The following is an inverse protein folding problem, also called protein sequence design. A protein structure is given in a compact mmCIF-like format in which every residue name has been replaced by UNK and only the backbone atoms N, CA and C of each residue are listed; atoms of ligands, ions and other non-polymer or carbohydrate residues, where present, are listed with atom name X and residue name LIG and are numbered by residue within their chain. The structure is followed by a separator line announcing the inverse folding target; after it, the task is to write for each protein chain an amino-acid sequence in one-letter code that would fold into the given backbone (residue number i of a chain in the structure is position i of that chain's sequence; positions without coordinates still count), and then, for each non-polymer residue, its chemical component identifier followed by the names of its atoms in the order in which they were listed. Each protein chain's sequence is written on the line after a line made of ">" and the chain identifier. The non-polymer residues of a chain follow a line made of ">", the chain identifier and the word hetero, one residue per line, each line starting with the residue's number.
data_IF_134686747709
#
_entry.id   IF_134686747709
#
_cell.length_a   1.000
_cell.length_b   1.000
_cell.length_c   1.000
_cell.angle_alpha   90.00
_cell.angle_beta   90.00
_cell.angle_gamma   90.00
#
_symmetry.space_group_name_H-M   'P 1'
#
loop_
_entity.id
_entity.type
_entity.pdbx_description
1 polymer ?
#
# COMPACT_ATOMS: atom_id res chain seq x y z
N UNK A 1 32.57 -28.83 -38.86
CA UNK A 1 32.39 -27.42 -37.91
C UNK A 1 31.76 -28.00 -36.80
N UNK A 2 32.22 -29.09 -36.16
CA UNK A 2 32.78 -28.44 -35.15
C UNK A 2 31.60 -28.36 -33.66
N UNK A 3 31.65 -28.94 -33.05
CA UNK A 3 31.45 -28.97 -31.45
C UNK A 3 32.19 -28.82 -30.86
N UNK A 4 31.58 -27.63 -29.56
CA UNK A 4 32.98 -27.23 -28.55
C UNK A 4 31.76 -26.63 -27.79
N UNK A 5 31.85 -26.68 -25.99
CA UNK A 5 31.83 -27.45 -25.21
C UNK A 5 33.12 -26.70 -24.65
N UNK A 6 33.67 -25.46 -24.13
CA UNK A 6 34.18 -25.88 -22.75
C UNK A 6 34.30 -23.97 -22.55
N UNK A 7 33.74 -23.64 -20.63
CA UNK A 7 34.94 -22.71 -20.59
C UNK A 7 35.34 -22.99 -18.83
N UNK A 8 34.47 -24.28 -18.01
CA UNK A 8 34.66 -23.88 -16.68
C UNK A 8 35.51 -25.04 -16.17
N UNK A 9 36.46 -26.00 -17.65
CA UNK A 9 37.16 -27.26 -17.09
C UNK A 9 38.82 -27.33 -17.03
N UNK A 10 38.84 -26.36 -17.02
CA UNK A 10 40.56 -25.98 -16.81
C UNK A 10 40.84 -25.12 -15.47
N UNK A 11 40.58 -25.73 -14.16
CA UNK A 11 41.42 -25.52 -13.24
C UNK A 11 41.90 -26.57 -12.27
N UNK A 12 42.18 -27.63 -12.58
CA UNK A 12 42.25 -29.00 -11.93
C UNK A 12 43.42 -29.59 -12.26
N UNK A 13 44.12 -29.13 -13.29
CA UNK A 13 46.06 -29.32 -13.58
C UNK A 13 47.16 -28.63 -13.25
N UNK A 14 47.28 -28.60 -12.10
CA UNK A 14 48.79 -28.59 -11.73
C UNK A 14 48.06 -28.14 -9.79
N UNK A 15 49.07 -29.34 -9.31
CA UNK A 15 50.58 -29.83 -8.98
C UNK A 15 50.11 -30.91 -8.70
N UNK A 16 50.12 -32.42 -9.19
CA UNK A 16 51.06 -33.13 -8.35
C UNK A 16 52.78 -33.18 -8.13
N UNK A 17 52.72 -33.95 -6.62
CA UNK A 17 53.93 -34.12 -6.41
C UNK A 17 54.36 -33.73 -5.13
N UNK A 18 54.50 -34.11 -3.75
CA UNK A 18 55.38 -34.82 -3.51
C UNK A 18 55.13 -35.51 -1.92
N UNK A 19 55.41 -37.32 -2.54
CA UNK A 19 56.31 -38.01 -1.41
C UNK A 19 55.56 -39.03 -0.55
N UNK A 20 54.82 -39.94 -0.42
CA UNK A 20 54.45 -40.73 0.30
C UNK A 20 56.01 -41.51 0.90
N UNK A 21 55.77 -41.94 2.16
CA UNK A 21 56.62 -43.09 2.63
C UNK A 21 55.67 -44.01 3.12
N UNK A 22 55.58 -45.23 2.87
CA UNK A 22 55.67 -46.54 3.23
C UNK A 22 55.98 -46.28 4.90
N UNK A 23 55.46 -46.82 5.93
CA UNK A 23 56.15 -47.68 6.67
C UNK A 23 54.57 -48.41 7.70
N UNK A 24 55.18 -50.09 7.00
CA UNK A 24 53.86 -50.59 8.14
C UNK A 24 54.71 -50.49 9.56
N UNK A 25 54.31 -50.21 10.59
CA UNK A 25 54.75 -51.18 11.91
C UNK A 25 52.98 -51.18 12.76
N UNK A 26 53.07 -52.77 12.60
CA UNK A 26 52.05 -53.08 13.57
C UNK A 26 52.24 -53.25 14.97
N UNK A 27 51.45 -52.81 15.89
CA UNK A 27 51.63 -52.61 17.12
C UNK A 27 50.12 -53.04 17.75
N UNK A 28 49.63 -53.76 18.48
CA UNK A 28 49.10 -54.96 19.26
C UNK A 28 47.93 -54.34 19.85
N UNK A 29 46.87 -54.87 20.07
CA UNK A 29 45.28 -54.03 20.39
C UNK A 29 45.70 -54.14 21.88
N UNK A 30 45.83 -53.12 22.35
CA UNK A 30 45.92 -53.33 23.98
C UNK A 30 44.17 -52.83 24.70
N UNK A 31 43.17 -53.55 24.80
CA UNK A 31 42.10 -53.07 25.07
C UNK A 31 42.44 -52.19 26.44
N UNK A 32 41.91 -50.95 26.40
CA UNK A 32 41.76 -50.42 27.96
C UNK A 32 40.64 -50.54 28.13
N UNK A 33 40.47 -51.03 29.71
CA UNK A 33 39.90 -51.59 30.80
C UNK A 33 38.97 -51.17 30.89
N UNK A 34 37.58 -50.94 31.33
CA UNK A 34 36.17 -50.28 31.52
C UNK A 34 36.72 -49.63 32.86
N UNK A 35 37.21 -48.52 33.19
CA UNK A 35 36.97 -47.64 34.06
C UNK A 35 36.00 -46.46 34.46
N UNK A 36 35.03 -47.18 35.23
CA UNK A 36 33.53 -46.25 35.43
C UNK A 36 34.24 -44.86 35.70
N UNK A 37 32.58 -44.03 35.77
CA UNK A 37 32.63 -42.63 35.86
C UNK A 37 33.14 -41.67 36.42
N UNK A 38 33.66 -40.70 35.48
CA UNK A 38 33.86 -39.51 36.58
C UNK A 38 33.09 -38.46 35.36
N UNK A 39 32.30 -38.58 34.47
CA UNK A 39 31.62 -37.50 34.29
C UNK A 39 31.50 -35.99 34.74
N UNK A 40 32.86 -35.53 34.15
CA UNK A 40 32.84 -33.97 34.89
C UNK A 40 31.79 -33.20 34.57
N UNK A 41 31.82 -32.38 35.79
CA UNK A 41 31.09 -31.10 35.73
C UNK A 41 31.34 -30.32 33.84
N UNK A 42 32.53 -30.47 33.56
CA UNK A 42 32.73 -30.00 32.19
C UNK A 42 32.36 -30.53 31.05
N UNK A 43 32.25 -31.74 30.86
CA UNK A 43 31.74 -32.52 30.33
C UNK A 43 29.80 -32.24 30.31
N UNK A 44 29.29 -32.42 30.93
CA UNK A 44 27.72 -32.19 31.38
C UNK A 44 27.61 -30.34 30.94
N UNK A 45 28.65 -29.50 31.39
CA UNK A 45 28.18 -28.28 30.69
C UNK A 45 28.93 -28.27 29.22
N UNK A 46 29.65 -28.86 28.72
CA UNK A 46 29.68 -28.99 27.18
C UNK A 46 28.59 -29.65 26.09
N UNK A 47 27.94 -30.60 26.84
CA UNK A 47 26.41 -31.32 26.01
C UNK A 47 25.64 -30.02 26.50
N UNK A 48 25.52 -29.73 27.59
CA UNK A 48 24.31 -28.32 27.79
C UNK A 48 24.60 -27.34 26.79
N UNK A 49 26.06 -27.37 26.50
CA UNK A 49 26.02 -25.72 26.08
C UNK A 49 25.91 -26.09 24.69
N UNK A 50 26.14 -27.30 23.49
CA UNK A 50 25.79 -27.56 22.47
C UNK A 50 23.83 -27.90 22.27
N UNK A 51 23.22 -28.09 23.67
CA UNK A 51 22.20 -28.22 23.65
C UNK A 51 21.05 -26.61 23.60
N UNK A 52 22.13 -25.82 24.16
CA UNK A 52 21.72 -24.41 24.32
C UNK A 52 22.07 -23.73 23.36
N UNK A 53 23.05 -24.00 22.27
CA UNK A 53 23.47 -23.47 21.18
C UNK A 53 22.50 -24.01 19.54
N UNK A 54 21.99 -25.40 19.76
CA UNK A 54 21.36 -25.70 18.82
C UNK A 54 19.80 -25.25 19.23
N UNK A 55 19.67 -24.77 20.29
CA UNK A 55 17.85 -24.09 20.40
C UNK A 55 17.92 -22.09 20.29
N UNK A 56 18.93 -21.88 20.18
CA UNK A 56 19.47 -20.34 20.04
C UNK A 56 19.37 -20.09 18.74
N UNK A 57 19.40 -21.22 17.81
CA UNK A 57 19.36 -20.95 16.09
C UNK A 57 18.23 -20.99 15.66
N UNK A 58 17.68 -21.35 15.76
CA UNK A 58 16.06 -21.54 15.60
C UNK A 58 15.46 -19.89 15.75
N UNK A 59 15.02 -19.06 14.52
CA UNK A 59 14.07 -17.70 14.45
C UNK A 59 13.58 -18.11 15.31
N UNK A 60 13.41 -17.04 16.67
CA UNK A 60 12.09 -17.22 17.58
C UNK A 60 11.26 -16.32 16.95
N UNK A 61 10.37 -17.14 16.87
CA UNK A 61 8.71 -16.77 16.16
C UNK A 61 8.13 -16.15 17.74
N UNK A 62 7.66 -14.74 16.80
CA UNK A 62 6.90 -14.43 17.80
C UNK A 62 5.49 -14.45 18.21
N UNK A 63 4.89 -14.78 18.77
CA UNK A 63 3.70 -14.98 18.85
C UNK A 63 2.57 -14.23 19.86
N UNK A 64 1.54 -12.85 19.32
CA UNK A 64 1.63 -12.03 19.85
C UNK A 64 0.27 -12.61 21.29
N UNK A 65 -0.82 -13.86 21.00
CA UNK A 65 -1.74 -14.48 21.90
C UNK A 65 -1.28 -15.95 22.07
N UNK A 66 -0.89 -16.62 22.45
CA UNK A 66 -0.22 -17.93 22.43
C UNK A 66 1.32 -18.00 22.99
N UNK A 67 1.54 -19.28 22.49
CA UNK A 67 2.69 -20.21 23.03
C UNK A 67 3.74 -20.62 21.84
N UNK A 68 4.98 -20.47 21.44
CA UNK A 68 6.03 -21.08 20.38
C UNK A 68 5.82 -22.40 20.86
N UNK A 69 5.27 -23.44 20.13
CA UNK A 69 5.34 -25.15 20.22
C UNK A 69 6.25 -25.46 19.50
N UNK A 70 7.26 -26.45 19.28
CA UNK A 70 7.66 -26.64 18.09
C UNK A 70 7.99 -25.87 16.55
N UNK A 71 8.34 -24.41 16.68
CA UNK A 71 7.98 -24.02 15.60
C UNK A 71 7.01 -23.06 15.37
N UNK A 72 6.34 -23.05 15.89
CA UNK A 72 4.33 -22.83 15.54
C UNK A 72 3.55 -21.91 16.38
N UNK A 73 3.27 -21.17 16.00
CA UNK A 73 1.98 -20.18 17.46
C UNK A 73 0.78 -21.31 17.31
N UNK A 74 0.81 -21.69 19.19
CA UNK A 74 -0.35 -22.15 19.51
C UNK A 74 -1.41 -21.00 20.29
N UNK A 75 -2.30 -20.76 19.83
CA UNK A 75 -3.08 -19.27 19.98
C UNK A 75 -4.35 -19.73 20.86
N UNK A 76 -3.81 -18.92 21.83
CA UNK A 76 -4.91 -18.96 23.12
C UNK A 76 -6.33 -18.81 22.42
N UNK A 77 -7.53 -18.89 23.41
CA UNK A 77 -8.81 -19.12 23.36
C UNK A 77 -9.39 -17.55 22.74
N UNK A 78 -9.71 -17.63 21.76
CA UNK A 78 -10.36 -16.68 20.76
C UNK A 78 -9.21 -15.66 19.88
N UNK A 79 -8.07 -15.98 19.80
CA UNK A 79 -6.78 -15.22 18.79
C UNK A 79 -6.69 -16.40 17.68
N UNK A 80 -6.37 -16.00 16.77
CA UNK A 80 -6.15 -16.63 15.35
C UNK A 80 -4.73 -15.78 14.45
N UNK A 81 -4.82 -16.75 13.40
CA UNK A 81 -3.53 -15.70 12.82
C UNK A 81 -2.38 -16.76 12.92
N UNK A 82 -1.19 -16.56 11.97
CA UNK A 82 0.36 -17.67 11.87
C UNK A 82 1.11 -17.13 13.37
N UNK A 83 0.81 -15.96 13.92
CA UNK A 83 1.18 -15.55 14.98
C UNK A 83 0.37 -14.70 16.17
N UNK A 84 -1.02 -15.45 15.93
CA UNK A 84 -2.25 -14.89 17.29
C UNK A 84 -2.49 -13.91 17.02
N UNK A 85 -2.33 -13.04 16.31
CA UNK A 85 -2.31 -11.53 16.35
C UNK A 85 -3.69 -10.54 15.56
N UNK A 86 -4.75 -11.96 15.16
CA UNK A 86 -6.32 -11.92 14.92
C UNK A 86 -7.18 -12.21 15.72
N UNK A 87 -7.60 -11.32 16.46
CA UNK A 87 -9.14 -11.49 16.87
C UNK A 87 -9.87 -12.70 16.79
N UNK A 88 -10.98 -13.47 17.17
CA UNK A 88 -11.64 -14.21 16.56
C UNK A 88 -13.03 -13.50 16.72
N UNK A 89 -13.80 -13.50 16.28
CA UNK A 89 -15.28 -12.72 15.72
C UNK A 89 -16.32 -13.45 15.77
N UNK A 90 -16.18 -14.54 16.57
CA UNK A 90 -17.20 -15.48 16.60
C UNK A 90 -18.81 -15.14 17.21
N UNK A 91 -19.98 -14.93 16.64
CA UNK A 91 -21.15 -14.80 17.57
C UNK A 91 -21.66 -15.48 18.37
N UNK A 92 -20.87 -16.60 18.63
CA UNK A 92 -21.64 -17.20 19.96
C UNK A 92 -20.18 -17.79 20.24
N UNK A 93 -19.85 -18.28 21.45
CA UNK A 93 -18.96 -18.86 22.52
C UNK A 93 -18.54 -20.77 22.05
N UNK A 94 -20.15 -21.08 21.19
CA UNK A 94 -19.42 -22.26 20.52
C UNK A 94 -18.60 -22.65 19.39
N UNK A 95 -17.88 -23.40 19.46
CA UNK A 95 -16.79 -23.82 18.82
C UNK A 95 -16.85 -25.73 17.62
N UNK A 96 -16.66 -25.16 17.00
CA UNK A 96 -16.52 -26.79 16.36
C UNK A 96 -15.63 -27.58 16.62
N UNK A 97 -15.78 -29.11 16.38
CA UNK A 97 -14.68 -29.75 16.67
C UNK A 97 -13.14 -29.28 16.28
N UNK A 98 -12.96 -28.58 15.04
CA UNK A 98 -12.12 -28.20 14.16
C UNK A 98 -11.21 -26.75 14.89
N UNK A 99 -11.87 -26.23 16.15
CA UNK A 99 -11.28 -25.05 16.24
C UNK A 99 -12.33 -23.77 15.71
N UNK A 100 -12.98 -24.07 14.88
CA UNK A 100 -13.87 -23.07 13.64
C UNK A 100 -15.06 -22.40 14.37
N UNK A 101 -15.22 -21.29 13.91
CA UNK A 101 -16.63 -20.78 14.79
C UNK A 101 -17.80 -21.27 14.15
N UNK A 102 -18.64 -21.56 14.39
CA UNK A 102 -20.23 -21.95 13.68
C UNK A 102 -20.93 -20.70 13.05
N UNK A 103 -20.58 -19.67 13.50
CA UNK A 103 -21.26 -18.77 12.94
C UNK A 103 -20.32 -17.21 13.14
N UNK A 104 -20.30 -16.77 12.45
CA UNK A 104 -19.69 -15.14 12.34
C UNK A 104 -20.28 -14.16 13.06
N UNK A 105 -19.74 -13.19 13.80
CA UNK A 105 -19.98 -11.53 13.70
C UNK A 105 -20.63 -10.92 12.72
N UNK A 106 -21.65 -10.56 12.45
CA UNK A 106 -21.79 -8.90 11.13
C UNK A 106 -20.42 -8.69 11.01
N UNK A 107 -19.67 -8.40 9.43
CA UNK A 107 -18.86 -8.28 9.18
C UNK A 107 -18.02 -8.35 9.22
N UNK A 108 -17.56 -10.20 9.90
CA UNK A 108 -16.36 -10.86 9.96
C UNK A 108 -16.32 -12.11 9.06
N UNK A 109 -15.13 -12.57 8.68
CA UNK A 109 -15.11 -13.74 7.87
C UNK A 109 -13.97 -14.72 8.27
N UNK A 110 -13.80 -15.83 7.52
CA UNK A 110 -13.37 -17.04 7.38
C UNK A 110 -13.46 -18.20 9.02
N UNK A 111 -13.06 -18.96 8.63
CA UNK A 111 -12.87 -20.36 9.44
C UNK A 111 -12.93 -19.70 11.04
N UNK A 112 -12.29 -18.94 11.59
CA UNK A 112 -12.22 -18.84 12.63
C UNK A 112 -13.21 -17.27 13.04
N UNK A 113 -13.56 -16.24 11.98
CA UNK A 113 -14.22 -14.85 11.77
C UNK A 113 -13.25 -13.94 11.86
N UNK A 114 -11.96 -14.25 11.69
CA UNK A 114 -10.48 -13.50 12.03
C UNK A 114 -9.96 -12.28 10.86
N UNK A 115 -11.01 -12.29 10.05
CA UNK A 115 -11.34 -11.22 8.71
C UNK A 115 -12.37 -10.31 8.89
N UNK A 116 -11.59 -9.22 9.02
CA UNK A 116 -12.90 -8.11 8.30
C UNK A 116 -13.67 -7.54 7.39
N UNK A 117 -14.57 -7.71 7.40
CA UNK A 117 -15.21 -7.24 5.82
C UNK A 117 -15.45 -5.89 5.60
N UNK A 118 -14.78 -5.26 5.37
CA UNK A 118 -14.71 -3.81 4.78
C UNK A 118 -16.02 -3.47 3.62
N UNK A 119 -16.72 -2.46 3.87
CA UNK A 119 -17.70 -1.94 2.96
C UNK A 119 -17.30 -1.00 2.14
N UNK A 120 -18.38 -0.45 1.37
CA UNK A 120 -17.82 0.84 0.47
C UNK A 120 -16.44 1.40 -0.28
N UNK A 121 -15.97 0.12 -0.57
CA UNK A 121 -14.62 -0.27 -0.89
C UNK A 121 -13.63 0.25 0.05
N UNK A 122 -13.81 0.34 1.41
CA UNK A 122 -12.63 -0.01 2.52
C UNK A 122 -11.93 -0.95 2.21
N UNK A 123 -10.32 -0.49 2.54
CA UNK A 123 -9.12 -2.22 2.90
C UNK A 123 -9.14 -2.53 3.97
N UNK A 124 -8.78 -3.30 4.47
CA UNK A 124 -8.34 -4.34 5.69
C UNK A 124 -6.82 -3.54 6.17
N UNK A 125 -6.84 -2.75 6.88
CA UNK A 125 -5.25 -2.84 7.92
C UNK A 125 -5.09 -4.30 8.26
N UNK A 126 -3.77 -4.15 7.99
CA UNK A 126 -3.04 -5.96 7.90
C UNK A 126 -2.67 -6.25 9.60
N UNK A 127 -2.26 -5.06 10.12
CA UNK A 127 -2.23 -4.83 11.84
C UNK A 127 -3.11 -4.71 12.61
N UNK A 128 -4.32 -4.28 12.41
CA UNK A 128 -5.13 -3.62 13.38
C UNK A 128 -6.88 -4.17 13.17
N UNK A 129 -6.87 -4.98 12.14
CA UNK A 129 -8.35 -5.76 11.69
C UNK A 129 -9.55 -4.86 11.97
N UNK A 130 -8.79 -3.46 11.71
CA UNK A 130 -9.72 -2.48 11.06
C UNK A 130 -9.62 -2.14 9.63
N UNK A 131 -10.80 -1.37 9.16
CA UNK A 131 -11.08 -1.08 7.94
C UNK A 131 -10.35 0.64 7.85
N UNK A 132 -9.93 0.69 6.51
CA UNK A 132 -9.41 2.01 6.22
C UNK A 132 -10.41 2.71 5.10
N UNK A 133 -11.36 3.56 5.47
CA UNK A 133 -12.22 4.07 5.06
C UNK A 133 -12.01 4.79 3.59
N UNK A 134 -12.51 4.90 2.20
CA UNK A 134 -12.64 5.74 1.58
C UNK A 134 -13.62 6.94 1.57
N UNK A 135 -12.82 8.97 1.46
CA UNK A 135 -14.03 9.19 1.72
C UNK A 135 -15.21 9.21 1.09
N UNK A 136 -16.35 9.39 1.56
CA UNK A 136 -17.15 10.30 2.45
C UNK A 136 -17.23 9.21 3.65
N UNK A 137 -17.28 7.88 3.19
CA UNK A 137 -17.52 6.61 3.96
C UNK A 137 -16.36 6.88 5.58
N UNK A 138 -17.37 6.35 7.05
CA UNK A 138 -16.71 6.33 8.20
C UNK A 138 -17.58 4.90 8.79
N UNK A 139 -16.62 4.68 10.37
CA UNK A 139 -17.40 3.59 11.04
C UNK A 139 -16.23 2.48 10.77
N UNK A 140 -16.31 1.60 11.82
CA UNK A 140 -15.37 0.74 11.92
C UNK A 140 -14.63 -0.42 10.61
N UNK A 141 -16.54 -0.68 9.93
CA UNK A 141 -17.13 -1.38 8.50
C UNK A 141 -16.89 -0.73 7.05
N UNK A 142 -16.28 0.97 7.51
CA UNK A 142 -16.97 1.60 6.32
C UNK A 142 -18.32 2.22 5.68
N UNK A 143 -19.32 1.66 6.74
CA UNK A 143 -20.65 1.68 6.30
C UNK A 143 -21.49 2.44 6.80
N UNK A 144 -20.95 3.54 7.39
CA UNK A 144 -21.64 4.77 8.16
C UNK A 144 -21.19 6.13 6.78
N UNK A 145 -22.33 6.76 6.60
CA UNK A 145 -22.52 8.09 5.99
C UNK A 145 -22.34 8.92 6.40
N UNK A 146 -21.83 9.91 7.15
CA UNK A 146 -22.21 10.92 8.01
C UNK A 146 -22.44 12.21 6.99
N UNK A 147 -23.75 13.03 7.54
CA UNK A 147 -23.50 14.13 6.65
C UNK A 147 -22.99 15.13 6.20
N UNK A 148 -22.25 15.31 7.64
CA UNK A 148 -21.23 16.06 8.04
C UNK A 148 -20.15 15.56 7.11
N UNK A 149 -19.54 14.43 6.78
CA UNK A 149 -18.49 13.91 5.75
C UNK A 149 -18.47 14.05 4.31
N UNK A 150 -19.97 13.73 3.94
CA UNK A 150 -20.44 14.06 2.92
C UNK A 150 -20.29 15.58 2.15
N UNK A 151 -20.59 16.57 2.95
CA UNK A 151 -20.68 18.06 2.94
C UNK A 151 -19.65 17.98 2.68
N UNK A 152 -18.42 18.05 3.92
CA UNK A 152 -17.12 18.50 3.65
C UNK A 152 -16.78 17.94 2.57
N UNK A 153 -17.09 16.86 1.92
CA UNK A 153 -16.32 15.71 0.63
C UNK A 153 -16.51 16.43 -0.43
N UNK A 154 -17.86 17.08 -0.48
CA UNK A 154 -18.42 17.65 -1.83
C UNK A 154 -17.86 18.89 -2.06
N UNK A 155 -17.83 19.86 -0.71
CA UNK A 155 -17.21 20.75 -0.87
C UNK A 155 -15.99 21.52 -0.94
N UNK A 156 -15.26 20.37 -0.36
CA UNK A 156 -13.57 20.52 -0.52
C UNK A 156 -13.26 20.37 -2.41
N UNK A 157 -14.24 19.06 -2.52
CA UNK A 157 -14.11 19.11 -4.33
C UNK A 157 -14.84 20.06 -5.33
N UNK A 158 -15.96 20.88 -4.74
CA UNK A 158 -16.07 22.02 -5.86
C UNK A 158 -15.48 23.16 -5.47
N UNK A 159 -14.71 23.02 -4.20
CA UNK A 159 -13.63 24.34 -3.94
C UNK A 159 -12.39 24.08 -4.99
N UNK A 160 -11.97 22.82 -5.47
CA UNK A 160 -10.90 22.30 -5.79
C UNK A 160 -11.49 22.17 -7.75
N UNK A 161 -12.42 22.46 -7.84
CA UNK A 161 -13.53 22.23 -9.22
C UNK A 161 -13.82 24.12 -9.54
N UNK A 162 -13.99 24.92 -8.45
CA UNK A 162 -14.65 26.11 -8.47
C UNK A 162 -14.03 27.05 -9.67
N UNK A 163 -12.96 27.12 -10.39
CA UNK A 163 -12.35 27.87 -11.34
C UNK A 163 -12.94 27.17 -12.56
N UNK A 164 -13.45 26.47 -12.90
CA UNK A 164 -13.92 25.51 -14.19
C UNK A 164 -15.41 26.14 -14.74
N UNK A 165 -15.95 25.89 -12.79
CA UNK A 165 -17.14 26.94 -13.61
C UNK A 165 -17.52 28.71 -13.92
N UNK A 166 -16.26 29.08 -13.37
CA UNK A 166 -15.68 30.76 -14.05
C UNK A 166 -15.32 30.36 -15.34
N UNK A 167 -14.29 29.77 -15.75
CA UNK A 167 -14.06 29.27 -17.36
C UNK A 167 -14.74 29.10 -18.18
N UNK A 168 -16.21 28.63 -17.60
CA UNK A 168 -17.40 28.12 -18.67
C UNK A 168 -18.11 30.05 -18.96
N UNK A 169 -18.03 30.84 -17.65
CA UNK A 169 -18.67 31.92 -18.29
C UNK A 169 -17.81 32.79 -18.92
N UNK A 170 -16.50 32.79 -18.66
CA UNK A 170 -15.52 33.40 -19.83
C UNK A 170 -15.34 33.80 -21.23
N UNK A 171 -16.28 32.77 -21.99
CA UNK A 171 -16.87 32.59 -23.77
C UNK A 171 -18.33 33.61 -23.68
N UNK A 172 -19.00 33.19 -22.65
CA UNK A 172 -20.35 33.99 -23.03
C UNK A 172 -19.83 35.97 -22.53
N UNK A 173 -19.45 36.22 -21.60
CA UNK A 173 -18.69 37.45 -21.38
C UNK A 173 -18.15 37.64 -22.59
N UNK A 174 -16.77 36.98 -23.31
CA UNK A 174 -16.35 37.70 -24.70
C UNK A 174 -17.33 37.56 -25.62
N UNK A 175 -18.31 36.80 -25.87
CA UNK A 175 -18.98 36.82 -26.62
C UNK A 175 -19.91 38.06 -27.11
N UNK A 176 -20.50 38.24 -25.73
CA UNK A 176 -21.12 39.98 -25.54
C UNK A 176 -20.47 40.86 -26.08
N UNK A 177 -19.01 40.98 -24.75
CA UNK A 177 -17.92 42.12 -25.27
C UNK A 177 -17.76 42.13 -26.70
N UNK A 178 -17.63 41.20 -27.47
CA UNK A 178 -17.45 41.26 -28.65
C UNK A 178 -18.26 42.00 -29.49
N UNK A 179 -19.69 41.34 -29.44
CA UNK A 179 -21.14 41.72 -29.95
C UNK A 179 -21.39 43.12 -29.90
N UNK A 180 -21.23 44.03 -28.74
CA UNK A 180 -21.26 44.73 -28.30
C UNK A 180 -20.29 45.99 -29.38
N UNK A 181 -18.72 45.62 -29.23
CA UNK A 181 -18.24 46.23 -30.38
C UNK A 181 -18.69 46.79 -31.58
N UNK A 182 -18.88 45.19 -32.21
CA UNK A 182 -19.64 44.87 -33.69
C UNK A 182 -20.31 45.96 -33.76
N UNK A 183 -21.61 45.92 -32.46
CA UNK A 183 -22.74 46.98 -32.83
C UNK A 183 -22.27 48.66 -32.79
N UNK A 184 -21.67 49.33 -31.79
CA UNK A 184 -20.97 50.15 -31.60
C UNK A 184 -20.32 50.68 -32.96
N UNK A 185 -19.15 49.92 -33.77
CA UNK A 185 -18.57 49.96 -34.82
C UNK A 185 -19.83 50.19 -35.93
N UNK A 186 -21.00 49.60 -35.76
CA UNK A 186 -21.75 49.82 -36.99
C UNK A 186 -22.43 50.70 -36.79
N UNK A 187 -22.93 51.01 -35.70
CA UNK A 187 -23.33 52.37 -35.81
C UNK A 187 -22.70 53.92 -35.81
N UNK A 188 -21.07 53.71 -35.64
CA UNK A 188 -20.39 54.90 -35.92
C UNK A 188 -20.34 54.97 -37.62
N UNK A 189 -20.32 53.91 -38.70
CA UNK A 189 -20.78 54.04 -40.06
C UNK A 189 -22.05 54.22 -40.10
N UNK A 190 -22.69 54.00 -39.58
CA UNK A 190 -24.17 54.41 -40.23
C UNK A 190 -23.94 56.11 -39.73
N UNK A 191 -23.79 56.39 -38.49
CA UNK A 191 -24.11 58.10 -38.64
C UNK A 191 -22.69 59.19 -39.02
N UNK A 192 -21.52 58.61 -39.29
CA UNK A 192 -20.77 58.81 -40.52
C UNK A 192 -21.46 58.96 -42.16
N UNK A 193 -21.84 58.05 -42.17
CA UNK A 193 -22.63 58.00 -43.74
C UNK A 193 -24.07 59.12 -43.77
N UNK A 194 -24.61 59.16 -42.72
CA UNK A 194 -25.39 59.75 -42.71
C UNK A 194 -25.37 60.96 -42.53
N UNK A 195 -23.99 61.67 -41.96
CA UNK A 195 -23.60 62.92 -41.87
C UNK A 195 -23.10 63.72 -43.04
N UNK A 196 -22.14 62.74 -43.91
CA UNK A 196 -21.65 63.14 -45.38
C UNK A 196 -22.44 63.29 -45.98
N UNK A 197 -23.79 62.62 -45.88
CA UNK A 197 -24.72 62.63 -46.77
C UNK A 197 -25.42 64.44 -46.60
N UNK A 198 -25.55 64.42 -45.73
CA UNK A 198 -26.12 65.77 -45.15
C UNK A 198 -25.18 67.23 -45.24
N UNK A 199 -24.18 66.80 -44.71
CA UNK A 199 -22.94 68.24 -44.84
C UNK A 199 -21.73 67.90 -45.95
N UNK A 200 -21.57 69.23 -46.15
CA UNK A 200 -20.19 69.10 -46.86
C UNK A 200 -18.82 68.87 -46.27
N UNK A 201 -18.88 68.80 -45.04
CA UNK A 201 -17.59 68.27 -44.48
C UNK A 201 -17.64 67.07 -43.18
N UNK A 202 -16.43 66.56 -44.00
CA UNK A 202 -16.30 64.96 -43.22
C UNK A 202 -15.58 64.84 -41.79
N UNK A 203 -16.58 64.11 -41.16
CA UNK A 203 -16.29 63.86 -39.81
C UNK A 203 -15.36 62.59 -39.15
N UNK A 204 -14.99 62.86 -38.68
CA UNK A 204 -13.45 61.84 -37.73
C UNK A 204 -14.10 60.57 -37.10
N UNK A 205 -14.03 59.84 -37.33
CA UNK A 205 -14.99 58.57 -36.78
C UNK A 205 -14.49 58.52 -35.19
N UNK A 206 -13.75 58.53 -35.10
CA UNK A 206 -13.15 58.31 -33.50
C UNK A 206 -13.36 59.60 -32.87
N UNK A 207 -13.85 60.54 -33.48
CA UNK A 207 -14.57 61.99 -32.47
C UNK A 207 -16.06 61.15 -32.50
N UNK A 208 -16.96 60.43 -33.02
CA UNK A 208 -18.24 60.08 -33.11
C UNK A 208 -18.11 58.40 -31.99
N UNK A 209 -16.90 58.23 -31.94
CA UNK A 209 -16.92 57.12 -30.96
C UNK A 209 -16.78 57.77 -29.55
N UNK A 210 -16.10 58.24 -29.47
CA UNK A 210 -15.55 59.55 -28.30
C UNK A 210 -17.29 59.68 -27.43
N UNK A 211 -17.84 60.58 -28.39
CA UNK A 211 -19.54 61.18 -28.14
C UNK A 211 -19.93 59.88 -27.50
N UNK A 212 -20.16 59.19 -28.28
CA UNK A 212 -20.90 57.46 -27.55
C UNK A 212 -20.56 56.98 -26.79
N UNK A 213 -19.53 57.23 -26.34
CA UNK A 213 -18.77 56.82 -24.93
C UNK A 213 -18.99 58.03 -23.89
N UNK A 214 -19.14 58.76 -24.32
CA UNK A 214 -20.05 59.74 -23.02
C UNK A 214 -21.12 59.67 -22.52
N UNK A 215 -22.02 59.60 -23.48
CA UNK A 215 -23.37 59.56 -23.40
C UNK A 215 -23.60 58.40 -22.85
N UNK A 216 -23.01 57.78 -22.61
CA UNK A 216 -23.10 55.52 -21.74
C UNK A 216 -22.33 55.67 -20.48
#
# INVERSE_FOLDING_TARGET
>A
MELAINSRLLSFLSLFLFIFPLNVVAQRHRYPHNQGNYFSRQKLQEIQKEENEAENSLPKIFCAHGASVAGRCVCDHGWAGTNCQREMHCATFERNANGSCPVCQSNFQGDKCEYIECQNGGQESLETQNCNCPKPYSGRFCDELLTGNVYYYYNSKVATLGPLGLISVIPMICLYVLCERFARKRQVRRIEKTWNLQSSKTVNPAHIEFLLRDKS
#
